data_IF_896908703091
#
_entry.id   IF_896908703091
#
_cell.length_a   1.000
_cell.length_b   1.000
_cell.length_c   1.000
_cell.angle_alpha   90.00
_cell.angle_beta   90.00
_cell.angle_gamma   90.00
#
_symmetry.space_group_name_H-M   'P 1'
#
loop_
_entity.id
_entity.type
_entity.pdbx_description
1 polymer ?
#
# COMPACT_ATOMS: atom_id res chain seq x y z
N UNK A 1 -2.45 -6.57 -18.20
CA UNK A 1 -1.73 -5.65 -17.48
C UNK A 1 -1.49 -6.37 -16.08
N UNK A 2 -0.45 -5.82 -15.59
CA UNK A 2 0.59 -6.78 -14.70
C UNK A 2 -0.45 -7.13 -12.51
N UNK A 3 -1.20 -6.23 -12.97
CA UNK A 3 -1.98 -5.60 -11.51
C UNK A 3 -3.07 -6.45 -11.84
N UNK A 4 -3.77 -7.01 -10.58
CA UNK A 4 -4.65 -7.78 -10.20
C UNK A 4 -5.59 -6.66 -9.42
N UNK A 5 -6.99 -6.92 -8.91
CA UNK A 5 -7.70 -6.46 -8.04
C UNK A 5 -7.40 -7.54 -6.85
N UNK A 6 -8.05 -6.98 -5.75
CA UNK A 6 -7.72 -7.99 -4.77
C UNK A 6 -6.41 -9.11 -3.95
N UNK A 7 -5.40 -8.28 -4.92
CA UNK A 7 -4.25 -9.39 -5.04
C UNK A 7 -3.12 -8.00 -4.07
N UNK A 8 -1.76 -8.43 -3.66
CA UNK A 8 -1.66 -7.60 -2.74
C UNK A 8 -0.30 -7.23 -3.62
N UNK A 9 0.22 -6.18 -3.29
CA UNK A 9 1.13 -5.38 -3.67
C UNK A 9 2.12 -4.63 -2.87
N UNK A 10 3.30 -4.49 -3.48
CA UNK A 10 4.42 -3.57 -2.37
C UNK A 10 4.52 -2.36 -2.76
N UNK A 11 4.30 -1.07 -2.01
CA UNK A 11 4.88 0.29 -2.16
C UNK A 11 5.88 0.52 -3.18
N UNK A 12 6.38 1.26 -3.89
CA UNK A 12 7.70 1.59 -4.03
C UNK A 12 8.33 3.12 -3.77
N UNK A 13 7.46 3.19 -2.85
CA UNK A 13 7.87 4.63 -1.91
C UNK A 13 7.26 4.75 -0.79
N UNK A 14 8.15 5.84 -0.05
CA UNK A 14 7.31 6.37 1.17
C UNK A 14 6.10 6.91 1.19
N UNK A 15 5.40 6.56 2.02
CA UNK A 15 4.03 7.77 2.38
C UNK A 15 3.76 8.21 3.82
N UNK A 16 4.79 9.01 4.22
CA UNK A 16 4.88 9.36 5.28
C UNK A 16 3.97 10.12 6.33
N UNK A 17 2.77 10.85 5.44
CA UNK A 17 1.61 10.91 5.93
C UNK A 17 0.68 9.87 6.58
N UNK A 18 1.06 8.92 6.17
CA UNK A 18 0.18 7.30 6.84
C UNK A 18 1.02 6.17 7.54
N UNK A 19 2.47 6.65 7.68
CA UNK A 19 3.17 6.30 8.33
C UNK A 19 3.72 4.89 7.18
N UNK A 20 3.37 5.06 5.93
CA UNK A 20 3.68 3.91 5.15
C UNK A 20 5.26 4.16 4.56
N UNK A 21 6.02 2.96 3.96
CA UNK A 21 7.32 2.90 3.54
C UNK A 21 7.52 2.06 2.34
N UNK A 22 8.34 2.36 1.50
CA UNK A 22 8.46 1.15 0.40
C UNK A 22 8.65 0.16 0.85
N UNK A 23 8.37 -0.90 0.17
CA UNK A 23 8.42 -2.30 0.80
C UNK A 23 7.05 -2.57 1.69
N UNK A 24 6.45 -1.80 1.91
CA UNK A 24 5.00 -1.96 2.99
C UNK A 24 4.39 -2.80 1.84
N UNK A 25 3.51 -3.64 2.48
CA UNK A 25 2.21 -4.75 1.48
C UNK A 25 1.02 -3.69 1.67
N UNK A 26 0.27 -3.31 0.68
CA UNK A 26 -1.43 -3.21 0.43
C UNK A 26 -1.79 -4.00 -0.49
N UNK A 27 -3.40 -4.23 -0.20
CA UNK A 27 -3.83 -4.78 -0.82
C UNK A 27 -4.68 -3.94 -2.32
N UNK A 28 -4.38 -4.36 -3.49
CA UNK A 28 -4.61 -3.00 -4.43
C UNK A 28 -6.48 -3.54 -4.59
N UNK A 29 -7.06 -2.78 -4.33
CA UNK A 29 -8.90 -3.00 -4.09
C UNK A 29 -9.73 -2.18 -5.25
N UNK A 30 -8.85 -1.05 -5.91
CA UNK A 30 -9.93 -0.59 -7.22
C UNK A 30 -8.61 0.18 -7.94
N UNK A 31 -9.14 0.29 -9.38
CA UNK A 31 -8.18 1.77 -10.51
C UNK A 31 -8.67 2.62 -10.85
N UNK A 32 -8.28 3.89 -10.21
CA UNK A 32 -9.17 5.26 -10.53
C UNK A 32 -8.46 5.54 -12.20
N UNK A 33 -8.92 5.72 -12.90
CA UNK A 33 -8.70 6.13 -14.30
C UNK A 33 -8.63 7.84 -13.86
N UNK A 34 -7.20 8.63 -14.88
CA UNK A 34 -6.74 9.76 -14.73
C UNK A 34 -7.81 11.04 -15.70
N UNK A 35 -8.70 11.85 -15.05
CA UNK A 35 -9.76 12.10 -16.33
C UNK A 35 -8.97 13.14 -17.18
N UNK A 36 -7.96 13.59 -16.95
CA UNK A 36 -7.39 13.76 -18.44
C UNK A 36 -5.98 13.28 -19.05
N UNK A 37 -6.50 11.61 -18.79
CA UNK A 37 -5.73 10.80 -19.62
C UNK A 37 -3.78 11.23 -18.99
N UNK A 38 -3.43 11.22 -17.91
CA UNK A 38 -2.71 11.06 -17.56
C UNK A 38 -2.45 9.83 -16.65
N UNK A 39 -1.55 9.62 -15.80
CA UNK A 39 -0.88 8.12 -15.02
C UNK A 39 -2.14 7.87 -14.01
N UNK A 40 -3.22 6.94 -14.44
CA UNK A 40 -3.98 6.24 -13.39
C UNK A 40 -3.51 6.03 -12.22
N UNK A 41 -4.50 5.89 -11.46
CA UNK A 41 -4.33 5.81 -9.76
C UNK A 41 -4.96 4.87 -9.26
N UNK A 42 -4.96 4.49 -7.72
CA UNK A 42 -4.99 3.15 -8.20
C UNK A 42 -5.56 3.40 -6.44
N UNK A 43 -6.64 2.54 -5.92
CA UNK A 43 -7.10 2.35 -4.13
C UNK A 43 -6.65 1.21 -3.27
N UNK A 44 -5.82 1.60 -2.34
CA UNK A 44 -4.75 0.94 -1.65
C UNK A 44 -5.37 0.60 -0.44
N UNK A 45 -5.50 -0.51 -0.01
CA UNK A 45 -6.25 -1.04 1.53
C UNK A 45 -4.59 -1.47 2.25
N UNK A 46 -4.49 -0.89 3.40
CA UNK A 46 -3.38 -1.32 4.09
C UNK A 46 -3.96 -1.78 5.54
N UNK A 47 -3.52 -3.21 5.58
CA UNK A 47 -4.01 -3.98 6.93
C UNK A 47 -3.20 -4.18 7.75
N UNK A 48 -3.06 -3.77 9.01
CA UNK A 48 -2.06 -4.39 10.11
C UNK A 48 -1.41 -6.11 10.25
N UNK A 49 -0.45 -6.68 10.80
CA UNK A 49 -0.15 -7.84 10.85
C UNK A 49 -1.26 -9.07 10.94
N UNK A 50 -2.45 -8.59 12.69
CA UNK A 50 -3.40 -9.24 12.19
C UNK A 50 -4.59 -9.21 11.76
N UNK A 51 -4.26 -8.38 10.67
CA UNK A 51 -5.88 -8.18 9.17
C UNK A 51 -6.59 -7.29 9.42
N UNK A 52 -6.44 -5.83 10.27
CA UNK A 52 -7.27 -5.24 10.28
C UNK A 52 -6.59 -3.86 9.76
N UNK A 53 -7.91 -3.31 8.91
CA UNK A 53 -7.79 -2.31 8.15
C UNK A 53 -7.25 -1.39 9.36
N UNK A 54 -5.69 -0.36 8.54
CA UNK A 54 -5.51 0.80 9.40
C UNK A 54 -5.63 1.79 8.39
N UNK A 55 -5.60 2.11 6.92
CA UNK A 55 -5.75 3.29 6.21
C UNK A 55 -6.66 2.27 4.98
N UNK A 56 -7.00 3.70 4.00
CA UNK A 56 -7.15 3.16 2.90
C UNK A 56 -6.59 4.53 2.06
N UNK A 57 -5.77 4.35 0.78
CA UNK A 57 -5.21 5.35 0.04
C UNK A 57 -5.28 4.90 -1.13
N UNK A 58 -5.42 6.28 -1.86
CA UNK A 58 -5.28 6.39 -3.58
C UNK A 58 -4.12 6.99 -3.85
N UNK A 59 -3.27 6.63 -4.53
CA UNK A 59 -1.67 6.39 -5.20
C UNK A 59 -1.82 5.86 -6.63
N UNK A 60 -1.05 7.14 -7.27
CA UNK A 60 -0.68 6.42 -8.96
C UNK A 60 -0.11 4.87 -8.90
N UNK A 61 -0.47 4.59 -10.06
CA UNK A 61 -0.12 2.98 -10.11
C UNK A 61 1.45 2.89 -10.34
N UNK A 62 2.78 3.71 -10.32
CA UNK A 62 3.78 4.10 -10.32
C UNK A 62 4.38 3.79 -8.54
N UNK A 63 3.31 3.79 -7.97
CA UNK A 63 3.82 3.67 -6.62
C UNK A 63 3.91 2.46 -5.91
N UNK A 64 2.88 1.57 -7.07
CA UNK A 64 3.33 -0.28 -6.39
C UNK A 64 3.70 -0.86 -7.44
N UNK A 65 4.29 -1.95 -6.90
CA UNK A 65 4.62 -2.56 -7.97
C UNK A 65 4.08 -4.92 -7.41
N UNK A 66 3.67 -5.75 -8.79
CA UNK A 66 3.68 -7.06 -7.76
C UNK A 66 4.57 -7.22 -6.72
N UNK A 67 4.33 -8.28 -6.12
CA UNK A 67 5.03 -9.19 -5.39
C UNK A 67 5.76 -10.08 -6.10
N UNK A 68 6.77 -10.59 -5.91
CA UNK A 68 8.21 -11.41 -6.41
C UNK A 68 8.52 -12.83 -6.01
N UNK A 69 8.81 -13.78 -6.28
CA UNK A 69 9.29 -15.24 -5.84
C UNK A 69 10.74 -15.14 -5.10
N UNK A 70 11.33 -13.79 -5.28
CA UNK A 70 12.58 -13.89 -4.48
C UNK A 70 12.09 -12.46 -3.73
N UNK A 71 11.13 -12.19 -3.29
CA UNK A 71 10.60 -11.41 -2.11
C UNK A 71 10.30 -11.89 -0.71
N UNK A 72 10.57 -11.88 0.45
CA UNK A 72 10.12 -12.49 1.46
C UNK A 72 9.39 -11.18 2.37
N UNK A 73 7.95 -11.05 3.03
CA UNK A 73 7.90 -10.16 3.57
C UNK A 73 8.28 -10.23 4.83
N UNK A 74 8.61 -9.36 5.85
CA UNK A 74 9.16 -8.49 7.09
C UNK A 74 8.13 -7.62 8.10
N UNK A 75 8.16 -8.18 9.20
CA UNK A 75 7.19 -7.44 10.13
C UNK A 75 8.38 -5.95 10.65
N UNK A 76 7.50 -5.32 10.60
CA UNK A 76 8.29 -3.22 11.35
C UNK A 76 7.00 -3.11 12.50
N UNK A 77 7.46 -2.25 13.23
CA UNK A 77 6.59 -1.50 13.84
C UNK A 77 6.11 -0.15 13.64
N UNK A 78 4.79 0.01 13.56
CA UNK A 78 4.32 1.49 13.06
C UNK A 78 5.03 2.04 15.13
N UNK A 79 5.39 3.69 14.27
CA UNK A 79 5.81 4.56 15.29
C UNK A 79 4.69 4.60 16.10
N UNK A 80 4.50 4.24 17.51
CA UNK A 80 3.56 4.97 18.49
C UNK A 80 3.33 6.31 18.26
N UNK A 81 1.70 6.77 18.48
CA UNK A 81 1.18 7.82 18.73
C UNK A 81 1.21 8.04 20.12
N UNK A 82 1.28 9.61 20.59
CA UNK A 82 1.52 9.92 21.66
C UNK A 82 0.70 8.94 22.76
N UNK A 83 -0.34 8.98 22.47
CA UNK A 83 -1.79 8.20 23.04
C UNK A 83 -1.85 7.02 23.63
N UNK A 84 -1.13 6.45 22.30
CA UNK A 84 -1.12 4.88 22.61
C UNK A 84 -0.18 4.53 23.78
N UNK A 85 -0.76 3.43 24.77
CA UNK A 85 0.13 2.66 25.66
C UNK A 85 1.31 1.58 24.61
N UNK A 86 2.17 1.43 25.29
CA UNK A 86 3.15 0.59 24.88
C UNK A 86 3.25 -0.74 25.16
#
# INVERSE_FOLDING_TARGET
MKFELFREVALTRDFPEHQLRAGDVATLVDFVPHPSGGENGCVLEISNAVGKTIAVITAPLSAIEPLGPNEILTVRSLAPTANVPA
#
